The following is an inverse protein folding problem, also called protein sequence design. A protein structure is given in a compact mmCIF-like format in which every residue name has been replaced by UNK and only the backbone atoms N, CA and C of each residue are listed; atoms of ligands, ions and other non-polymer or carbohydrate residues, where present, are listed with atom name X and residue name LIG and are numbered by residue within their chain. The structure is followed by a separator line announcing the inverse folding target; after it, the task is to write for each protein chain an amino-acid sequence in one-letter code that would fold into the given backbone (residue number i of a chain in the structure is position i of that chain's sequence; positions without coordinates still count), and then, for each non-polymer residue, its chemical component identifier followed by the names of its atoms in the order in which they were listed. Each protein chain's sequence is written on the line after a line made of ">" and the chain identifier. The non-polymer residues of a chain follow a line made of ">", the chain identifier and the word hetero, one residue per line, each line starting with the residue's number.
data_IF_585738363834
#
_entry.id   IF_585738363834
#
_cell.length_a   1.000
_cell.length_b   1.000
_cell.length_c   1.000
_cell.angle_alpha   90.00
_cell.angle_beta   90.00
_cell.angle_gamma   90.00
#
_symmetry.space_group_name_H-M   'P 1'
#
loop_
_entity.id
_entity.type
_entity.pdbx_description
1 polymer ?
#
# COMPACT_ATOMS: atom_id res chain seq x y z
N UNK A 1 -8.08 3.10 2.90
CA UNK A 1 -8.04 1.51 2.76
C UNK A 1 -6.37 1.59 2.19
N UNK A 2 -5.27 0.50 2.12
CA UNK A 2 -4.37 0.19 1.91
C UNK A 2 -3.81 -1.27 0.98
N UNK A 3 -3.62 -1.12 0.01
CA UNK A 3 -3.10 -2.37 -0.44
C UNK A 3 -2.15 -3.26 0.21
N UNK A 4 -1.64 -4.20 0.13
CA UNK A 4 -0.37 -4.22 0.83
C UNK A 4 -0.15 -5.92 -0.22
N UNK A 5 1.06 -5.55 -0.65
CA UNK A 5 1.62 -6.46 -1.68
C UNK A 5 1.62 -7.80 -0.88
N UNK A 6 0.80 -9.09 -1.68
CA UNK A 6 1.17 -10.23 -1.45
C UNK A 6 2.14 -11.03 -0.72
N UNK A 7 3.51 -10.77 -1.58
CA UNK A 7 4.87 -10.82 -1.13
C UNK A 7 5.10 -10.64 0.23
N UNK A 8 4.24 -9.62 0.92
CA UNK A 8 4.64 -9.09 2.13
C UNK A 8 4.57 -10.02 3.14
N UNK A 9 5.41 -10.80 4.40
CA UNK A 9 6.71 -9.75 4.83
C UNK A 9 7.53 -10.61 3.79
N UNK A 10 8.76 -9.42 3.06
CA UNK A 10 9.94 -10.57 2.08
C UNK A 10 11.09 -9.76 2.76
N UNK A 11 12.23 -10.32 2.72
CA UNK A 11 13.80 -9.54 2.71
C UNK A 11 14.01 -8.37 1.64
N UNK A 12 14.93 -7.70 2.08
CA UNK A 12 15.14 -6.81 1.40
C UNK A 12 15.90 -7.43 -0.34
N UNK A 13 16.92 -8.17 -0.29
CA UNK A 13 17.25 -9.28 -0.97
C UNK A 13 16.08 -9.83 -2.15
N UNK A 14 15.09 -10.38 -1.63
CA UNK A 14 13.89 -10.44 -1.92
C UNK A 14 13.45 -9.71 -2.91
N UNK A 15 13.11 -8.47 -2.55
CA UNK A 15 12.25 -7.40 -3.64
C UNK A 15 13.48 -6.59 -4.70
N UNK A 16 14.28 -6.76 -4.02
CA UNK A 16 15.83 -6.23 -5.26
C UNK A 16 15.89 -6.82 -6.37
N UNK A 17 15.35 -8.16 -6.59
CA UNK A 17 15.53 -9.14 -7.20
C UNK A 17 15.31 -8.99 -8.72
N UNK A 18 14.02 -8.49 -8.54
CA UNK A 18 13.03 -7.96 -9.57
C UNK A 18 12.13 -6.85 -9.23
N UNK A 19 11.59 -6.37 -10.57
CA UNK A 19 10.88 -5.23 -10.10
C UNK A 19 9.25 -5.40 -9.47
N UNK A 20 8.94 -4.78 -8.99
CA UNK A 20 8.05 -5.18 -7.85
C UNK A 20 6.93 -4.02 -8.63
N UNK A 21 5.53 -5.30 -9.26
CA UNK A 21 4.59 -5.04 -9.32
C UNK A 21 3.24 -5.07 -8.31
N UNK A 22 2.63 -3.68 -8.62
CA UNK A 22 0.82 -3.82 -8.27
C UNK A 22 -0.04 -4.08 -8.88
N UNK A 23 0.03 -4.65 -10.14
CA UNK A 23 -1.14 -5.33 -11.12
C UNK A 23 -2.35 -5.90 -10.06
N UNK A 24 -2.39 -6.41 -9.39
CA UNK A 24 -3.46 -7.13 -8.53
C UNK A 24 -4.24 -5.45 -7.56
N UNK A 25 -3.64 -4.83 -7.53
CA UNK A 25 -4.45 -3.71 -7.12
C UNK A 25 -5.56 -3.06 -8.00
N UNK A 26 -6.75 -3.38 -7.01
CA UNK A 26 -8.11 -2.85 -7.00
C UNK A 26 -8.49 -1.47 -6.98
N UNK A 27 -9.42 -0.40 -7.74
CA UNK A 27 -10.37 0.66 -7.23
C UNK A 27 -11.63 0.17 -7.37
N UNK A 28 -11.83 0.59 -6.65
CA UNK A 28 -13.94 0.62 -6.75
C UNK A 28 -14.13 2.02 -6.31
N UNK A 29 -15.54 2.07 -6.77
CA UNK A 29 -16.81 3.28 -6.08
C UNK A 29 -17.57 3.04 -4.80
N UNK A 30 -17.63 1.99 -4.90
CA UNK A 30 -18.46 0.94 -4.05
C UNK A 30 -18.15 1.07 -2.55
N UNK A 31 -19.10 2.04 -2.07
CA UNK A 31 -18.23 2.61 -0.42
C UNK A 31 -18.56 1.66 0.45
N UNK A 32 -19.32 0.29 0.44
CA UNK A 32 -19.57 -0.63 1.26
C UNK A 32 -18.67 -1.94 0.49
N UNK A 33 -17.36 -1.77 -0.39
CA UNK A 33 -16.91 -3.07 -0.58
C UNK A 33 -16.08 -3.56 0.47
N UNK A 34 -16.59 -4.97 0.69
CA UNK A 34 -16.14 -5.95 1.62
C UNK A 34 -14.74 -6.61 0.88
N UNK A 35 -14.43 -6.57 0.02
CA UNK A 35 -12.97 -6.95 -0.63
C UNK A 35 -11.92 -6.64 -0.32
N UNK A 36 -11.86 -5.11 0.40
CA UNK A 36 -10.65 -4.85 0.52
C UNK A 36 -10.33 -3.74 -0.74
N UNK A 37 -10.85 -3.42 -1.74
CA UNK A 37 -11.12 -2.96 -2.69
C UNK A 37 -10.26 -1.24 -1.87
N UNK A 38 -9.25 -0.52 -3.05
CA UNK A 38 -9.18 1.11 -2.49
C UNK A 38 -10.43 1.81 -2.70
N UNK A 39 -10.99 2.18 -1.94
CA UNK A 39 -12.23 2.79 -2.61
C UNK A 39 -12.13 4.28 -2.61
N UNK A 40 -12.23 5.09 -3.76
CA UNK A 40 -12.28 6.45 -4.31
C UNK A 40 -13.58 6.77 -4.52
N UNK A 41 -13.73 8.19 -4.35
CA UNK A 41 -14.69 8.79 -4.87
C UNK A 41 -14.40 9.20 -6.65
N UNK A 42 -15.46 9.53 -7.14
CA UNK A 42 -15.77 9.87 -9.35
C UNK A 42 -15.10 11.26 -8.97
N UNK A 43 -14.78 11.56 -9.81
CA UNK A 43 -14.52 12.83 -10.09
C UNK A 43 -13.40 13.67 -9.31
N UNK A 44 -12.37 13.02 -8.14
CA UNK A 44 -11.62 13.56 -7.27
C UNK A 44 -10.36 12.93 -7.91
N UNK A 45 -9.50 14.13 -7.85
CA UNK A 45 -7.42 13.52 -7.98
C UNK A 45 -6.95 12.90 -7.04
N UNK A 46 -6.08 11.71 -7.15
CA UNK A 46 -5.77 11.08 -6.13
C UNK A 46 -4.25 10.70 -6.79
N UNK A 47 -3.48 10.63 -5.32
CA UNK A 47 -1.64 11.06 -5.77
C UNK A 47 -1.52 9.38 -5.28
N UNK A 48 -1.20 8.71 -5.62
CA UNK A 48 -0.33 7.17 -5.31
C UNK A 48 0.57 6.96 -4.60
N UNK A 49 0.72 6.51 -3.62
CA UNK A 49 1.62 6.63 -2.50
C UNK A 49 2.23 5.08 -2.65
N UNK A 50 3.62 4.97 -2.82
CA UNK A 50 4.35 3.45 -1.76
C UNK A 50 4.94 4.00 -1.01
N UNK A 51 4.52 2.91 0.31
CA UNK A 51 5.33 2.78 1.64
C UNK A 51 6.16 1.63 1.72
N UNK A 52 7.38 1.83 1.90
CA UNK A 52 8.34 0.50 2.51
C UNK A 52 8.02 0.84 3.84
N UNK A 53 7.74 -0.56 4.90
CA UNK A 53 7.86 -0.90 6.01
C UNK A 53 8.28 -1.49 7.06
N UNK A 54 9.52 -1.22 7.27
CA UNK A 54 10.37 -2.60 8.08
C UNK A 54 9.01 -3.35 9.18
N UNK A 55 10.18 -4.48 9.49
CA UNK A 55 8.68 -5.63 9.81
C UNK A 55 8.69 -5.28 11.68
N UNK A 56 9.94 -4.78 12.29
CA UNK A 56 10.21 -4.19 13.24
C UNK A 56 8.93 -3.01 13.64
N UNK A 57 8.37 -2.51 12.58
CA UNK A 57 7.08 -1.35 12.64
C UNK A 57 6.28 -1.78 12.17
N UNK A 58 6.16 -2.99 11.94
CA UNK A 58 4.53 -3.57 11.07
C UNK A 58 3.43 -4.35 11.89
N UNK A 59 3.55 -4.00 13.29
CA UNK A 59 2.29 -4.38 14.16
C UNK A 59 1.17 -4.07 13.86
N UNK A 60 0.92 -2.77 13.00
CA UNK A 60 -0.03 -2.09 13.31
C UNK A 60 -0.54 -2.62 11.73
N UNK A 61 0.11 -2.91 10.83
CA UNK A 61 -0.36 -3.13 9.88
C UNK A 61 -1.61 -3.68 9.59
N UNK A 62 -2.87 -2.98 8.84
CA UNK A 62 -4.11 -3.44 8.15
C UNK A 62 -4.27 -2.62 6.78
N UNK A 63 -5.24 -3.14 6.24
CA UNK A 63 -6.01 -2.68 4.86
C UNK A 63 -6.65 -1.59 5.53
N UNK A 64 -7.64 -1.68 6.43
CA UNK A 64 -8.51 -0.60 7.17
C UNK A 64 -7.77 0.08 8.05
N UNK A 65 -6.51 0.48 8.83
CA UNK A 65 -5.75 1.52 9.84
C UNK A 65 -4.83 1.97 8.84
N UNK A 66 -4.65 3.23 9.43
CA UNK A 66 -3.99 4.35 8.54
C UNK A 66 -2.04 3.60 8.45
N UNK A 67 -1.51 4.40 7.32
CA UNK A 67 -0.46 3.43 7.58
C UNK A 67 0.65 4.31 8.63
N UNK A 68 1.03 3.34 9.09
CA UNK A 68 2.30 3.84 10.38
C UNK A 68 3.32 5.07 9.83
N UNK A 69 3.55 6.24 10.66
CA UNK A 69 4.66 7.23 10.23
C UNK A 69 5.73 7.01 11.35
N UNK A 70 6.63 7.53 10.63
CA UNK A 70 7.47 7.52 11.65
C UNK A 70 8.91 6.78 11.34
N UNK A 71 10.25 6.51 12.49
CA UNK A 71 11.20 5.50 12.22
C UNK A 71 10.39 4.67 11.37
N UNK A 72 11.35 3.64 10.55
CA UNK A 72 11.44 2.49 9.90
C UNK A 72 10.45 2.65 8.21
N UNK A 73 9.90 3.70 8.47
CA UNK A 73 8.71 3.69 7.60
C UNK A 73 9.28 4.59 6.05
N UNK A 74 9.42 4.38 4.92
CA UNK A 74 10.07 5.49 4.33
C UNK A 74 8.51 5.35 3.17
N UNK A 75 8.48 6.68 2.85
CA UNK A 75 7.01 6.71 1.78
C UNK A 75 7.74 7.35 0.38
N UNK A 76 7.33 7.25 -0.49
CA UNK A 76 7.50 7.92 -2.34
C UNK A 76 6.10 7.89 -2.61
N UNK A 77 6.43 9.62 -3.43
CA UNK A 77 5.20 9.92 -4.23
C UNK A 77 5.85 9.93 -5.47
N UNK A 78 5.37 9.80 -6.93
CA UNK A 78 5.89 10.18 -7.94
C UNK A 78 4.60 11.01 -8.47
N UNK A 79 5.18 12.49 -8.92
CA UNK A 79 3.95 13.40 -9.24
C UNK A 79 4.03 13.27 -11.40
N UNK A 80 4.94 12.36 -11.75
CA UNK A 80 4.25 12.41 -13.41
C UNK A 80 3.27 11.12 -13.24
#
# INVERSE_FOLDING_TARGET
>A
RVYIHPDSLASGDTWMRQVVSFDKLKLTNNELDDQGHIILHSMHKYQPRVHIIRKDFSSELSPNKPVPSGNGVKTFSFPE
#
